data_IF_755030564990
#
_entry.id   IF_755030564990
#
_cell.length_a   1.000
_cell.length_b   1.000
_cell.length_c   1.000
_cell.angle_alpha   90.00
_cell.angle_beta   90.00
_cell.angle_gamma   90.00
#
_symmetry.space_group_name_H-M   'P 1'
#
loop_
_entity.id
_entity.type
_entity.pdbx_description
1 polymer ?
#
# COMPACT_ATOMS: atom_id res chain seq x y z
N UNK A 1 -57.72 33.05 -5.22
CA UNK A 1 -57.71 32.07 -4.80
C UNK A 1 -55.75 31.50 -4.63
N UNK A 2 -56.04 31.72 -2.91
CA UNK A 2 -54.50 31.29 -2.96
C UNK A 2 -54.49 30.09 -2.31
N UNK A 3 -53.39 28.55 -2.88
CA UNK A 3 -53.05 27.36 -2.53
C UNK A 3 -51.68 27.38 -1.70
N UNK A 4 -51.90 27.37 -0.02
CA UNK A 4 -51.33 27.25 1.01
C UNK A 4 -50.50 25.81 0.62
N UNK A 5 -49.14 26.06 0.41
CA UNK A 5 -48.15 24.91 0.16
C UNK A 5 -47.89 24.47 1.61
N UNK A 6 -48.04 23.74 1.83
CA UNK A 6 -47.96 22.51 3.75
C UNK A 6 -46.12 22.21 3.43
N UNK A 7 -45.81 22.85 4.54
CA UNK A 7 -44.81 22.00 5.09
C UNK A 7 -44.87 20.66 5.45
N UNK A 8 -44.04 20.09 4.82
CA UNK A 8 -43.88 18.22 5.09
C UNK A 8 -42.52 18.53 5.89
N UNK A 9 -42.36 18.50 6.99
CA UNK A 9 -40.97 18.42 7.85
C UNK A 9 -41.21 16.75 8.00
N UNK A 10 -40.31 15.77 7.19
CA UNK A 10 -39.74 14.59 6.83
C UNK A 10 -39.20 14.64 8.86
N UNK A 11 -39.79 14.54 10.11
CA UNK A 11 -39.53 13.89 11.07
C UNK A 11 -38.42 12.09 10.87
N UNK A 12 -37.23 12.50 10.92
CA UNK A 12 -36.65 10.56 11.50
C UNK A 12 -36.12 10.46 12.52
N UNK A 13 -37.73 9.73 12.85
CA UNK A 13 -37.53 9.14 14.22
C UNK A 13 -36.05 8.21 13.88
N UNK A 14 -35.07 8.49 14.66
CA UNK A 14 -33.73 7.58 15.09
C UNK A 14 -34.50 6.66 16.31
N UNK A 15 -34.82 5.56 15.48
CA UNK A 15 -35.06 4.57 16.46
C UNK A 15 -33.66 3.96 17.12
N UNK A 16 -33.20 4.28 18.55
CA UNK A 16 -31.87 3.93 19.41
C UNK A 16 -32.70 2.80 19.64
N UNK A 17 -31.99 1.98 19.38
CA UNK A 17 -33.03 0.31 19.95
C UNK A 17 -31.46 0.59 20.90
N UNK A 18 -31.91 0.16 22.19
CA UNK A 18 -30.91 0.44 23.23
C UNK A 18 -30.12 -1.32 23.39
N UNK A 19 -28.98 -1.19 22.47
CA UNK A 19 -28.18 -2.09 22.63
C UNK A 19 -27.94 -2.28 24.06
N UNK A 20 -28.86 -3.84 24.81
CA UNK A 20 -28.41 -4.03 25.38
C UNK A 20 -27.13 -5.35 25.79
N UNK A 21 -25.75 -4.78 25.90
CA UNK A 21 -25.09 -5.69 25.76
C UNK A 21 -24.81 -6.48 27.06
N UNK A 22 -24.31 -7.92 26.39
CA UNK A 22 -24.50 -8.92 27.70
C UNK A 22 -23.39 -8.68 28.39
N UNK A 23 -23.23 -9.20 29.58
CA UNK A 23 -21.60 -9.07 30.55
C UNK A 23 -20.34 -9.64 29.50
N UNK A 24 -21.21 -10.93 29.37
CA UNK A 24 -19.97 -11.61 28.41
C UNK A 24 -19.55 -10.86 27.57
N UNK A 25 -20.31 -10.70 26.31
CA UNK A 25 -19.66 -9.99 25.05
C UNK A 25 -19.45 -8.49 25.76
N UNK A 26 -19.26 -7.72 26.75
CA UNK A 26 -18.64 -6.23 27.38
C UNK A 26 -17.35 -6.96 27.65
N UNK A 27 -17.40 -8.12 28.75
CA UNK A 27 -15.86 -8.83 29.02
C UNK A 27 -14.64 -9.19 27.83
N UNK A 28 -15.57 -9.87 27.04
CA UNK A 28 -14.90 -10.35 25.90
C UNK A 28 -14.18 -8.94 25.02
N UNK A 29 -15.09 -7.53 24.90
CA UNK A 29 -14.81 -6.77 23.97
C UNK A 29 -13.72 -6.06 25.01
N UNK A 30 -14.06 -6.31 26.48
CA UNK A 30 -12.80 -5.16 27.04
C UNK A 30 -11.82 -6.17 26.87
N UNK A 31 -12.07 -7.68 27.13
CA UNK A 31 -10.31 -8.26 27.03
C UNK A 31 -9.79 -8.28 25.58
N UNK A 32 -10.56 -8.00 24.55
CA UNK A 32 -9.80 -7.70 23.29
C UNK A 32 -9.07 -5.97 23.07
N UNK A 33 -9.71 -5.17 23.16
CA UNK A 33 -9.63 -3.86 23.55
C UNK A 33 -7.70 -3.69 24.56
N UNK A 34 -7.95 -4.78 25.39
CA UNK A 34 -6.71 -4.83 26.17
C UNK A 34 -6.02 -4.99 25.55
N UNK A 35 -6.08 -6.11 24.72
CA UNK A 35 -5.02 -7.28 24.14
C UNK A 35 -4.61 -6.69 22.50
N UNK A 36 -5.23 -5.41 21.55
CA UNK A 36 -5.02 -5.06 20.68
C UNK A 36 -4.14 -3.89 21.06
N UNK A 37 -3.07 -3.37 20.43
CA UNK A 37 -2.34 -2.79 20.54
C UNK A 37 -3.01 -1.27 19.86
N UNK A 38 -2.91 -0.05 20.80
CA UNK A 38 -3.78 1.08 20.49
C UNK A 38 -3.04 1.72 18.76
N UNK A 39 -3.69 1.63 17.90
CA UNK A 39 -3.48 1.91 16.76
C UNK A 39 -3.51 3.85 16.86
N UNK A 40 -2.71 4.41 16.55
CA UNK A 40 -2.73 6.00 16.50
C UNK A 40 -3.61 6.58 16.30
N UNK A 41 -4.85 6.23 15.20
CA UNK A 41 -6.18 6.96 14.74
C UNK A 41 -6.63 6.34 16.20
N UNK A 42 -6.63 5.50 17.27
CA UNK A 42 -7.66 5.07 17.95
C UNK A 42 -7.12 6.54 19.65
N UNK A 43 -5.94 6.66 19.54
CA UNK A 43 -5.45 7.17 20.73
C UNK A 43 -6.42 8.70 21.36
N UNK A 44 -7.20 8.59 22.02
CA UNK A 44 -8.03 9.65 22.12
C UNK A 44 -7.29 11.04 22.54
N UNK A 45 -7.43 11.98 21.54
CA UNK A 45 -7.15 13.43 21.37
C UNK A 45 -6.83 14.09 22.75
N UNK A 46 -5.59 13.89 23.45
CA UNK A 46 -4.99 14.53 24.50
C UNK A 46 -4.22 15.72 23.76
N UNK A 47 -4.33 17.11 23.30
CA UNK A 47 -3.99 18.27 22.80
C UNK A 47 -4.33 18.71 21.70
N UNK A 48 -3.73 19.61 21.22
CA UNK A 48 -4.31 19.60 19.67
C UNK A 48 -4.16 18.74 18.78
N UNK A 49 -4.95 18.37 17.63
CA UNK A 49 -4.90 17.11 16.77
C UNK A 49 -3.24 17.62 15.70
N UNK A 50 -2.27 16.77 16.36
CA UNK A 50 -1.06 16.87 15.10
C UNK A 50 -1.73 16.71 13.86
N UNK A 51 -1.19 17.31 12.40
CA UNK A 51 -1.96 16.97 11.58
C UNK A 51 -1.26 15.40 10.94
N UNK A 52 -2.52 14.69 10.37
CA UNK A 52 -1.97 13.69 10.00
C UNK A 52 -1.19 13.90 8.87
N UNK A 53 0.44 12.71 9.19
CA UNK A 53 1.10 12.53 8.31
C UNK A 53 0.76 12.47 6.87
N UNK A 54 0.89 12.62 6.02
CA UNK A 54 1.32 12.39 4.67
C UNK A 54 1.57 10.97 4.32
N UNK A 55 0.46 10.02 3.80
CA UNK A 55 0.94 8.92 3.10
C UNK A 55 0.54 8.79 1.80
N UNK A 56 1.95 7.49 1.34
CA UNK A 56 1.69 7.51 0.00
C UNK A 56 1.66 5.47 -0.24
N UNK A 57 1.27 5.54 -1.08
CA UNK A 57 1.12 3.51 -1.35
C UNK A 57 1.63 3.62 -2.74
N UNK A 58 2.35 2.86 -3.15
CA UNK A 58 2.17 2.07 -4.80
C UNK A 58 2.11 0.32 -4.47
N UNK A 59 1.23 0.61 -5.93
CA UNK A 59 0.92 -1.03 -6.18
C UNK A 59 1.35 -1.46 -7.31
N UNK A 60 2.10 -2.68 -7.11
CA UNK A 60 2.29 -2.85 -8.87
C UNK A 60 2.13 -4.50 -8.68
N UNK A 61 1.35 -4.84 -10.05
CA UNK A 61 0.90 -5.76 -10.30
C UNK A 61 1.80 -6.58 -11.44
N UNK A 62 2.43 -7.29 -11.53
CA UNK A 62 3.28 -8.34 -12.24
C UNK A 62 2.44 -8.92 -13.73
N UNK A 63 3.33 -9.04 -14.73
CA UNK A 63 2.92 -9.45 -15.96
C UNK A 63 1.69 -9.10 -16.12
N UNK A 64 1.44 -7.64 -16.33
CA UNK A 64 0.45 -6.68 -16.94
C UNK A 64 -1.22 -7.07 -16.70
N UNK A 65 -2.41 -6.70 -17.30
CA UNK A 65 -2.87 -6.54 -17.18
C UNK A 65 -3.67 -7.02 -18.54
N UNK A 66 -5.20 -7.61 -18.97
CA UNK A 66 -5.94 -7.88 -20.03
C UNK A 66 -6.75 -6.30 -20.42
N UNK A 67 -5.62 -5.65 -21.21
CA UNK A 67 -6.29 -4.11 -21.58
C UNK A 67 -7.73 -4.19 -21.80
N UNK A 68 -8.45 -5.15 -22.74
CA UNK A 68 -10.07 -4.80 -22.65
C UNK A 68 -10.77 -5.23 -21.32
N UNK A 69 -10.43 -5.83 -20.42
CA UNK A 69 -10.64 -5.87 -19.45
C UNK A 69 -10.64 -4.66 -17.86
N UNK A 70 -9.34 -3.98 -18.29
CA UNK A 70 -8.49 -3.20 -17.74
C UNK A 70 -8.78 -1.55 -17.72
N UNK A 71 -9.23 -1.56 -19.12
CA UNK A 71 -9.06 0.14 -19.97
C UNK A 71 -10.81 0.76 -19.54
N UNK A 72 -10.42 1.78 -18.80
CA UNK A 72 -12.02 2.61 -18.80
C UNK A 72 -12.00 3.10 -20.13
N UNK A 73 -13.83 3.63 -19.46
CA UNK A 73 -14.06 3.90 -21.55
C UNK A 73 -14.70 5.61 -21.10
N UNK A 74 -14.29 6.23 -21.76
CA UNK A 74 -14.79 7.72 -21.75
C UNK A 74 -14.09 8.66 -21.18
N UNK A 75 -14.02 9.91 -20.83
CA UNK A 75 -12.89 10.94 -20.71
C UNK A 75 -13.12 11.63 -19.47
N UNK A 76 -12.86 12.34 -19.10
CA UNK A 76 -12.15 13.13 -17.49
C UNK A 76 -13.24 12.69 -16.47
N UNK A 77 -14.42 13.14 -15.99
CA UNK A 77 -15.66 13.01 -15.37
C UNK A 77 -16.24 12.01 -15.60
N UNK A 78 -17.03 11.49 -16.89
CA UNK A 78 -17.50 11.13 -17.28
C UNK A 78 -17.23 9.27 -17.56
N UNK A 79 -15.98 9.05 -17.17
CA UNK A 79 -15.38 7.72 -17.50
C UNK A 79 -16.51 6.30 -16.99
N UNK A 80 -16.46 5.35 -17.30
CA UNK A 80 -17.10 3.99 -16.52
C UNK A 80 -15.48 3.50 -16.16
N UNK A 81 -15.86 2.43 -15.41
CA UNK A 81 -14.99 1.70 -14.30
C UNK A 81 -15.19 0.14 -15.57
N UNK A 82 -13.78 -0.32 -15.71
CA UNK A 82 -13.74 -1.36 -16.55
C UNK A 82 -14.28 -3.06 -15.59
N UNK A 83 -14.69 -3.83 -15.62
CA UNK A 83 -14.85 -4.84 -15.55
C UNK A 83 -13.83 -5.35 -14.17
N UNK A 84 -12.62 -5.30 -14.46
CA UNK A 84 -11.27 -5.42 -13.51
C UNK A 84 -11.53 -4.47 -12.00
N UNK A 85 -12.07 -3.18 -12.93
CA UNK A 85 -12.04 -2.37 -11.89
C UNK A 85 -13.32 -1.56 -10.84
N UNK A 86 -14.34 -2.56 -11.44
CA UNK A 86 -15.54 -2.61 -10.91
C UNK A 86 -16.03 -2.47 -9.49
N UNK A 87 -14.67 -2.79 -8.50
CA UNK A 87 -14.86 -2.93 -7.05
C UNK A 87 -14.47 -1.60 -6.59
N UNK A 88 -14.67 -1.01 -7.42
CA UNK A 88 -13.63 0.63 -7.02
C UNK A 88 -14.72 1.64 -6.88
N UNK A 89 -16.03 1.41 -7.95
CA UNK A 89 -16.89 1.91 -8.19
C UNK A 89 -17.36 3.00 -6.95
N UNK A 90 -17.16 2.41 -5.48
CA UNK A 90 -17.53 3.50 -4.07
C UNK A 90 -16.40 4.47 -4.40
N UNK A 91 -15.37 4.64 -4.50
CA UNK A 91 -14.52 5.30 -4.52
C UNK A 91 -13.73 6.51 -6.34
N UNK A 92 -15.14 5.96 -7.19
CA UNK A 92 -14.88 6.45 -8.63
C UNK A 92 -14.44 8.19 -8.54
N UNK A 93 -14.91 8.75 -7.48
CA UNK A 93 -14.76 10.23 -7.42
C UNK A 93 -13.64 10.72 -7.00
N UNK A 94 -12.43 9.65 -6.29
CA UNK A 94 -11.45 9.77 -5.86
C UNK A 94 -9.99 9.07 -6.52
N UNK A 95 -10.38 8.36 -7.53
CA UNK A 95 -9.69 7.80 -9.01
C UNK A 95 -9.57 8.86 -10.13
N UNK A 96 -8.06 8.62 -10.40
CA UNK A 96 -7.96 8.91 -11.70
C UNK A 96 -7.44 7.68 -12.60
N UNK A 97 -7.68 7.39 -13.45
CA UNK A 97 -7.09 6.09 -14.63
C UNK A 97 -6.75 7.03 -15.56
N UNK A 98 -5.29 6.71 -15.36
CA UNK A 98 -4.39 7.49 -16.93
C UNK A 98 -4.00 5.83 -17.94
N UNK A 99 -4.22 6.42 -19.15
CA UNK A 99 -4.30 5.42 -19.89
C UNK A 99 -2.68 6.00 -21.04
N UNK A 100 -2.67 5.45 -21.86
CA UNK A 100 -1.45 5.91 -22.77
C UNK A 100 -0.24 6.18 -22.40
N UNK A 101 0.17 6.05 -21.42
CA UNK A 101 1.62 6.46 -20.37
C UNK A 101 2.42 5.25 -21.35
N UNK A 102 3.63 5.38 -21.63
CA UNK A 102 4.72 4.44 -21.58
C UNK A 102 6.39 4.57 -20.58
N UNK A 103 6.88 3.63 -20.79
CA UNK A 103 7.72 3.22 -19.99
C UNK A 103 9.11 2.81 -20.56
N UNK A 104 10.07 3.60 -21.47
CA UNK A 104 10.67 3.58 -22.19
C UNK A 104 12.27 2.81 -21.54
N UNK A 105 11.73 3.37 -20.58
CA UNK A 105 13.31 2.54 -20.04
C UNK A 105 13.01 0.99 -19.32
N UNK A 106 12.18 0.70 -19.30
CA UNK A 106 11.55 -0.76 -19.16
C UNK A 106 11.69 -1.51 -20.34
N UNK A 107 11.74 -0.75 -21.49
CA UNK A 107 12.26 -1.80 -23.11
C UNK A 107 13.88 -2.33 -22.46
N UNK A 108 13.60 -2.85 -23.50
CA UNK A 108 14.97 -4.17 -23.73
C UNK A 108 16.35 -2.72 -23.84
N UNK A 109 16.25 -2.41 -24.79
CA UNK A 109 16.72 -0.88 -25.24
C UNK A 109 18.39 -1.40 -25.42
N UNK A 110 18.47 -2.70 -25.99
CA UNK A 110 19.69 -3.46 -26.62
C UNK A 110 19.86 -4.52 -25.80
N UNK A 111 19.64 -4.75 -24.82
CA UNK A 111 19.76 -5.74 -23.30
C UNK A 111 19.16 -7.19 -23.84
N UNK A 112 17.98 -6.98 -24.83
CA UNK A 112 18.00 -8.48 -25.14
C UNK A 112 16.32 -8.67 -23.83
N UNK A 113 16.42 -10.27 -23.97
CA UNK A 113 15.39 -10.73 -23.00
C UNK A 113 15.60 -10.21 -21.38
N UNK A 114 14.94 -10.37 -20.57
CA UNK A 114 14.64 -9.60 -19.18
C UNK A 114 13.34 -8.92 -18.58
N UNK A 115 12.20 -9.46 -19.23
CA UNK A 115 11.30 -7.99 -19.15
C UNK A 115 10.90 -8.41 -17.50
N UNK A 116 10.50 -9.46 -17.04
CA UNK A 116 10.39 -9.37 -15.57
C UNK A 116 11.25 -8.45 -14.91
N UNK A 117 12.58 -8.56 -14.69
CA UNK A 117 13.52 -7.83 -13.96
C UNK A 117 13.49 -6.74 -14.27
N UNK A 118 13.55 -6.17 -15.53
CA UNK A 118 13.03 -4.93 -15.85
C UNK A 118 11.27 -3.83 -15.28
N UNK A 119 10.92 -4.92 -15.97
CA UNK A 119 9.54 -3.90 -15.59
C UNK A 119 9.58 -3.39 -14.63
N UNK A 120 10.13 -4.70 -12.98
CA UNK A 120 9.50 -4.44 -11.70
C UNK A 120 10.77 -3.41 -11.02
N UNK A 121 11.94 -3.42 -11.41
CA UNK A 121 13.22 -2.36 -11.25
C UNK A 121 13.57 -1.03 -11.60
N UNK A 122 12.16 -1.06 -12.81
CA UNK A 122 12.16 0.27 -13.44
C UNK A 122 10.50 1.17 -12.98
N UNK A 123 9.89 0.45 -12.60
CA UNK A 123 8.51 0.47 -11.62
C UNK A 123 8.37 2.00 -10.98
N UNK A 124 8.98 1.89 -9.75
CA UNK A 124 9.29 3.44 -9.01
C UNK A 124 10.20 3.83 -9.44
N UNK A 125 11.67 3.15 -10.20
CA UNK A 125 12.75 4.25 -10.48
C UNK A 125 12.85 4.92 -11.53
N UNK A 126 12.09 4.83 -12.79
CA UNK A 126 11.77 5.73 -13.67
C UNK A 126 13.59 5.11 -14.79
N UNK A 127 14.62 3.93 -13.90
CA UNK A 127 15.79 4.04 -14.65
C UNK A 127 15.77 2.53 -15.45
N UNK A 128 17.26 2.21 -16.58
CA UNK A 128 16.86 1.44 -17.00
C UNK A 128 17.81 0.53 -16.18
N UNK A 129 17.67 -0.62 -15.62
CA UNK A 129 18.33 -1.62 -14.82
C UNK A 129 19.79 -2.09 -15.68
N UNK A 130 21.09 -2.38 -15.03
CA UNK A 130 22.28 -2.60 -15.65
C UNK A 130 22.27 -3.96 -16.18
N UNK A 131 22.08 -4.29 -17.01
CA UNK A 131 22.03 -5.90 -17.07
C UNK A 131 23.56 -6.70 -16.29
N UNK A 132 23.27 -7.26 -15.59
CA UNK A 132 24.50 -8.03 -14.76
C UNK A 132 23.66 -8.92 -13.89
N UNK A 133 24.17 -10.04 -13.76
CA UNK A 133 23.35 -11.33 -12.60
C UNK A 133 24.35 -11.33 -11.65
N UNK A 134 25.39 -10.26 -11.49
CA UNK A 134 26.62 -9.99 -10.42
C UNK A 134 26.03 -9.34 -9.13
N UNK A 135 26.55 -9.23 -8.68
CA UNK A 135 27.09 -8.20 -7.25
C UNK A 135 26.73 -6.20 -7.92
N UNK A 136 27.14 -6.05 -8.74
CA UNK A 136 27.55 -5.15 -9.63
C UNK A 136 26.33 -3.95 -10.11
N UNK A 137 25.18 -4.69 -9.75
CA UNK A 137 23.91 -3.85 -9.83
C UNK A 137 23.81 -2.83 -9.48
N UNK A 138 22.95 -1.76 -10.43
CA UNK A 138 22.50 -0.65 -10.49
C UNK A 138 21.56 0.19 -11.40
N UNK A 139 20.70 0.75 -10.65
CA UNK A 139 19.53 1.83 -11.51
C UNK A 139 19.44 3.23 -10.91
N UNK A 140 18.29 2.92 -10.30
CA UNK A 140 18.13 4.29 -9.59
C UNK A 140 17.44 4.49 -8.31
N UNK A 141 17.23 5.55 -7.72
CA UNK A 141 16.99 5.57 -6.52
C UNK A 141 15.38 6.19 -7.03
N UNK A 142 14.23 4.76 -5.88
CA UNK A 142 12.69 4.82 -5.92
C UNK A 142 12.27 6.18 -5.80
N UNK A 143 11.23 6.06 -6.54
CA UNK A 143 10.08 7.54 -5.54
C UNK A 143 9.80 7.56 -4.37
N UNK A 144 9.51 6.33 -3.64
CA UNK A 144 8.62 6.14 -2.83
C UNK A 144 10.05 6.19 -1.93
N UNK A 145 11.40 5.86 -2.01
CA UNK A 145 12.25 6.16 -0.74
C UNK A 145 12.80 7.87 -0.78
N UNK A 146 12.53 8.36 -2.22
CA UNK A 146 12.59 9.53 -2.34
C UNK A 146 11.70 10.47 -1.43
N UNK A 147 10.46 9.94 -1.47
CA UNK A 147 9.14 10.33 -0.74
C UNK A 147 9.43 10.24 0.60
N UNK A 148 10.18 9.10 0.86
CA UNK A 148 10.23 8.45 2.69
C UNK A 148 11.37 9.48 3.23
N UNK A 149 12.18 10.11 2.44
CA UNK A 149 13.46 11.22 2.89
C UNK A 149 12.21 12.68 3.23
N UNK A 150 11.74 12.41 2.44
CA UNK A 150 10.70 13.64 3.07
C UNK A 150 9.83 13.88 4.23
N UNK A 151 8.94 12.87 4.22
CA UNK A 151 7.73 12.37 5.31
C UNK A 151 8.04 11.72 6.01
N UNK A 152 8.57 10.81 5.96
CA UNK A 152 9.13 9.70 6.54
C UNK A 152 9.50 10.35 8.08
N UNK A 153 10.03 11.43 8.29
CA UNK A 153 10.41 11.95 9.95
C UNK A 153 9.22 12.12 10.92
N UNK A 154 7.85 12.22 10.13
CA UNK A 154 6.79 12.26 11.18
C UNK A 154 5.97 10.31 11.64
N UNK A 155 6.77 10.14 11.17
CA UNK A 155 6.21 8.58 11.07
C UNK A 155 7.38 7.23 12.20
N UNK A 156 7.00 6.93 12.66
CA UNK A 156 7.75 5.45 13.29
C UNK A 156 8.58 4.41 12.29
N UNK A 157 8.05 4.67 11.57
CA UNK A 157 8.81 3.88 9.43
C UNK A 157 8.62 4.34 8.54
N UNK A 158 9.94 5.26 8.05
CA UNK A 158 9.60 6.00 6.93
C UNK A 158 8.79 5.43 5.95
N UNK A 159 9.48 3.95 5.99
CA UNK A 159 8.83 3.42 4.62
C UNK A 159 8.81 1.85 5.10
N UNK A 160 8.20 0.78 3.92
CA UNK A 160 7.45 -0.35 4.63
C UNK A 160 6.83 -0.95 3.05
N UNK A 161 7.93 -1.78 2.76
CA UNK A 161 8.36 -2.46 1.57
C UNK A 161 7.49 -3.70 1.93
N UNK A 162 6.38 -4.44 1.14
CA UNK A 162 5.58 -5.47 0.96
C UNK A 162 5.81 -6.25 0.04
N UNK A 163 5.67 -7.55 0.17
CA UNK A 163 5.41 -8.29 -1.09
C UNK A 163 4.30 -9.95 -0.70
N UNK A 164 3.85 -10.27 -1.75
CA UNK A 164 3.59 -11.36 -1.21
C UNK A 164 4.03 -13.06 -1.63
N UNK A 165 5.57 -12.82 -1.93
CA UNK A 165 6.52 -13.74 -2.29
C UNK A 165 7.69 -13.45 -1.74
N UNK A 166 8.86 -13.81 -1.07
CA UNK A 166 9.65 -14.10 -0.41
C UNK A 166 10.63 -13.20 -1.56
N UNK A 167 11.71 -12.66 -1.23
CA UNK A 167 12.42 -11.64 -1.60
C UNK A 167 13.81 -12.67 -2.14
N UNK A 168 14.18 -12.64 -3.62
CA UNK A 168 15.93 -13.01 -3.51
C UNK A 168 16.59 -11.60 -3.70
N UNK A 169 17.75 -11.74 -3.28
CA UNK A 169 18.66 -10.43 -2.85
C UNK A 169 19.84 -10.80 -3.82
N UNK A 170 20.38 -11.93 -4.72
CA UNK A 170 21.32 -12.63 -4.91
C UNK A 170 21.21 -13.54 -6.41
N UNK A 171 21.94 -13.64 -7.14
CA UNK A 171 21.72 -14.86 -8.45
C UNK A 171 21.31 -14.39 -9.76
N UNK A 172 21.22 -14.72 -10.37
CA UNK A 172 20.93 -14.64 -11.47
C UNK A 172 19.55 -15.26 -11.46
N UNK A 173 18.28 -14.29 -12.73
CA UNK A 173 17.11 -14.49 -12.06
C UNK A 173 16.26 -14.90 -13.63
N UNK A 174 16.45 -13.75 -14.32
CA UNK A 174 15.59 -12.99 -15.58
C UNK A 174 16.42 -12.93 -16.75
N UNK A 175 17.32 -13.74 -17.30
CA UNK A 175 17.83 -13.70 -18.54
C UNK A 175 18.81 -12.87 -18.69
N UNK A 176 19.77 -13.27 -17.70
CA UNK A 176 21.11 -12.45 -16.85
C UNK A 176 21.08 -11.33 -16.46
N UNK A 177 19.52 -11.13 -15.80
CA UNK A 177 19.74 -10.02 -14.72
C UNK A 177 19.53 -10.67 -13.53
N UNK A 178 20.11 -9.93 -12.26
CA UNK A 178 20.00 -10.15 -10.88
C UNK A 178 18.69 -10.50 -10.44
N UNK A 179 18.69 -11.24 -9.37
CA UNK A 179 17.37 -11.27 -8.74
C UNK A 179 17.17 -10.32 -7.97
N UNK A 180 18.05 -9.64 -7.86
CA UNK A 180 17.44 -7.85 -6.88
C UNK A 180 17.01 -7.27 -7.76
N UNK A 181 16.78 -7.14 -9.10
CA UNK A 181 16.29 -6.29 -10.06
C UNK A 181 14.57 -7.07 -9.75
N UNK A 182 14.18 -7.99 -10.35
CA UNK A 182 13.36 -9.08 -10.24
C UNK A 182 12.09 -8.70 -8.62
N UNK A 183 12.77 -9.09 -8.33
CA UNK A 183 12.19 -8.56 -6.57
C UNK A 183 12.09 -7.35 -5.79
N UNK A 184 13.08 -6.81 -6.25
CA UNK A 184 12.45 -5.06 -5.15
C UNK A 184 12.26 -4.09 -5.97
N UNK A 185 11.02 -3.17 -5.54
CA UNK A 185 10.39 -2.69 -6.08
C UNK A 185 11.61 -1.04 -5.57
N UNK A 186 11.58 -1.20 -4.48
CA UNK A 186 12.13 0.17 -3.55
C UNK A 186 13.47 0.05 -3.96
N UNK A 187 14.46 1.06 -3.58
CA UNK A 187 15.88 1.36 -4.12
C UNK A 187 16.26 2.73 -3.32
N UNK A 188 16.82 2.39 -2.28
CA UNK A 188 17.20 3.03 -1.70
C UNK A 188 18.78 4.36 -1.98
N UNK A 189 19.54 3.91 -2.79
CA UNK A 189 20.23 3.97 -3.57
C UNK A 189 20.64 3.38 -4.76
N UNK A 190 21.10 3.85 -5.78
CA UNK A 190 21.70 3.33 -7.24
C UNK A 190 21.67 2.00 -7.11
N UNK A 191 22.56 1.13 -6.12
CA UNK A 191 22.72 -0.12 -5.65
C UNK A 191 22.08 -0.95 -4.79
N UNK A 192 21.42 -0.09 -3.98
CA UNK A 192 21.29 -0.57 -2.30
C UNK A 192 19.57 -0.77 -2.97
N UNK A 193 18.99 -2.19 -3.06
CA UNK A 193 17.46 -2.58 -3.07
C UNK A 193 16.72 -2.42 -1.64
N UNK A 194 15.73 -2.07 -1.60
CA UNK A 194 14.87 -2.64 -0.24
C UNK A 194 14.04 -3.47 0.14
N UNK A 195 14.58 -4.53 0.70
CA UNK A 195 13.91 -6.18 0.71
C UNK A 195 12.37 -6.16 0.84
N UNK A 196 11.27 -6.14 0.10
CA UNK A 196 10.17 -6.94 0.99
C UNK A 196 9.94 -8.00 1.70
N UNK A 197 9.38 -7.42 2.83
CA UNK A 197 9.00 -8.31 3.87
C UNK A 197 7.77 -9.03 3.56
N UNK A 198 7.87 -10.47 3.53
CA UNK A 198 6.52 -11.17 3.03
C UNK A 198 5.81 -11.82 3.88
N UNK A 199 6.46 -11.68 5.43
CA UNK A 199 5.84 -12.39 6.38
C UNK A 199 4.51 -11.37 7.40
N UNK A 200 3.49 -11.38 7.21
CA UNK A 200 2.59 -10.50 7.48
C UNK A 200 2.93 -10.37 9.23
N UNK A 201 3.05 -11.43 9.92
CA UNK A 201 3.60 -11.58 11.49
C UNK A 201 4.78 -10.56 11.78
N UNK A 202 5.76 -10.51 10.61
CA UNK A 202 6.80 -9.67 10.91
C UNK A 202 6.42 -8.56 10.44
N UNK A 203 5.71 -7.84 9.49
CA UNK A 203 5.01 -6.94 9.25
C UNK A 203 4.58 -6.17 10.48
N UNK A 204 3.39 -7.10 11.27
CA UNK A 204 2.59 -6.68 12.16
C UNK A 204 3.62 -6.49 13.06
N UNK A 205 5.04 -6.99 14.03
CA UNK A 205 5.79 -6.79 14.63
C UNK A 205 6.48 -5.41 14.55
N UNK A 206 6.80 -5.20 13.24
CA UNK A 206 7.41 -3.75 12.88
C UNK A 206 6.62 -2.97 12.92
N UNK A 207 5.07 -2.75 12.82
CA UNK A 207 4.05 -1.94 13.44
C UNK A 207 4.18 -1.56 14.43
N UNK A 208 4.08 -2.93 15.56
CA UNK A 208 3.54 -2.51 16.87
C UNK A 208 4.40 -3.38 17.90
N UNK A 209 5.71 -3.35 17.60
CA UNK A 209 6.30 -4.08 19.11
C UNK A 209 7.30 -2.69 19.43
N UNK A 210 7.28 -1.33 18.84
CA UNK A 210 8.15 -0.61 19.17
C UNK A 210 8.20 -0.50 20.58
N UNK A 211 9.51 -0.22 21.41
CA UNK A 211 9.66 -0.38 22.62
C UNK A 211 8.91 -1.56 23.48
N UNK A 212 8.86 -2.76 22.85
CA UNK A 212 8.49 -3.90 24.09
C UNK A 212 9.46 -5.01 23.85
N UNK A 213 9.89 -5.68 24.77
CA UNK A 213 10.58 -6.46 25.09
C UNK A 213 11.03 -7.69 24.20
N UNK A 214 11.09 -8.78 24.07
CA UNK A 214 11.35 -10.16 23.06
C UNK A 214 9.70 -10.60 24.19
N UNK A 215 10.28 -10.55 25.28
CA UNK A 215 9.34 -11.62 26.18
C UNK A 215 7.96 -10.44 25.68
N UNK A 216 7.74 -9.41 26.24
CA UNK A 216 6.66 -8.88 25.52
C UNK A 216 5.78 -9.02 23.93
N UNK A 217 6.93 -9.15 23.30
CA UNK A 217 6.50 -9.31 21.58
C UNK A 217 6.05 -10.58 21.66
N UNK A 218 6.96 -11.95 22.17
CA UNK A 218 6.26 -13.16 22.12
C UNK A 218 5.37 -13.20 23.02
N UNK A 219 4.69 -12.89 24.13
CA UNK A 219 3.78 -12.57 25.04
C UNK A 219 2.06 -12.23 24.14
N UNK A 220 2.39 -10.99 23.12
CA UNK A 220 1.28 -10.71 22.60
C UNK A 220 1.09 -11.52 21.65
N UNK A 221 2.43 -12.37 20.70
CA UNK A 221 2.08 -13.31 19.95
C UNK A 221 1.31 -14.27 20.16
N UNK A 222 1.40 -15.12 21.34
CA UNK A 222 1.02 -16.51 22.02
C UNK A 222 -0.58 -16.08 21.44
N UNK A 223 -0.92 -14.88 21.99
CA UNK A 223 -2.76 -14.29 22.14
C UNK A 223 -3.40 -14.10 20.89
N UNK A 224 -2.66 -13.88 20.01
CA UNK A 224 -3.33 -14.12 18.69
C UNK A 224 -3.65 -15.29 17.62
#
# INVERSE_FOLDING_TARGET
LARKAGSDYFEIYFLVKKLTLSRRSFLHGLGTALVLPPLEAMAAKVGKPKPIPLRMGFAYIPNGVILPQWRTTGEGRKYNLSPSLRALEPFKNDIQALDGLDHKKANANGDGAGDHARANATFLTGCQARKTAGSDIRIGVSVDQLAAEHVGKETKLPSLELSTDRARLSGGCDSGYSCAYQYNLAWKTESLPMPPEANPRSVFERLFSGGLSKEQVESRTRRL
#
